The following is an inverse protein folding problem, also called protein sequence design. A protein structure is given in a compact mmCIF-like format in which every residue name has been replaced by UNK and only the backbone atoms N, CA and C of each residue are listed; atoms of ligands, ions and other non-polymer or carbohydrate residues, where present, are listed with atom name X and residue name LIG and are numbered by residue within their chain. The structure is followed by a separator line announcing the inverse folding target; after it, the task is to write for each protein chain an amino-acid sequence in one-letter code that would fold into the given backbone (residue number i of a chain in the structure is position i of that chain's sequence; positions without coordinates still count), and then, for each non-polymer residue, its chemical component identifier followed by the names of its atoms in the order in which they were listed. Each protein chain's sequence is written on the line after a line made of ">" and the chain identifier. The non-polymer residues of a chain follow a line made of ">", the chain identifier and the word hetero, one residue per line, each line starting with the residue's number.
data_IF_544113427093
#
_entry.id   IF_544113427093
#
_cell.length_a   1.000
_cell.length_b   1.000
_cell.length_c   1.000
_cell.angle_alpha   90.00
_cell.angle_beta   90.00
_cell.angle_gamma   90.00
#
_symmetry.space_group_name_H-M   'P 1'
#
loop_
_entity.id
_entity.type
_entity.pdbx_description
1 polymer ?
#
# COMPACT_ATOMS: atom_id res chain seq x y z
N UNK A 1 -0.38 0.82 4.48
CA UNK A 1 0.60 -0.08 5.56
C UNK A 1 1.01 -0.97 4.60
N UNK A 2 2.29 -1.42 4.53
CA UNK A 2 3.20 -1.77 3.98
C UNK A 2 4.40 -2.98 5.54
N UNK A 3 4.23 -4.05 5.44
CA UNK A 3 4.09 -4.90 6.54
C UNK A 3 4.70 -4.22 7.61
N UNK A 4 4.13 -4.56 9.35
CA UNK A 4 4.60 -3.80 10.52
C UNK A 4 6.16 -4.57 10.65
N UNK A 5 6.12 -4.16 11.58
CA UNK A 5 7.99 -4.22 12.42
C UNK A 5 7.74 -6.16 12.52
N UNK A 6 9.11 -6.53 12.47
CA UNK A 6 9.46 -7.72 13.02
C UNK A 6 9.18 -7.88 14.45
N UNK A 7 8.76 -7.36 15.28
CA UNK A 7 8.54 -7.13 16.55
C UNK A 7 6.90 -7.42 16.63
N UNK A 8 6.38 -8.43 17.50
CA UNK A 8 4.57 -8.58 17.59
C UNK A 8 4.52 -7.66 18.42
N UNK A 9 5.80 -7.50 19.27
CA UNK A 9 5.05 -7.00 20.63
C UNK A 9 4.78 -5.20 20.40
N UNK A 10 5.00 -4.87 19.09
CA UNK A 10 4.56 -3.57 18.33
C UNK A 10 3.07 -3.77 17.46
N UNK A 11 2.68 -4.64 17.09
CA UNK A 11 1.95 -5.19 16.45
C UNK A 11 0.79 -3.95 16.46
N UNK A 12 -0.01 -4.16 17.72
CA UNK A 12 -0.92 -3.08 18.38
C UNK A 12 -0.60 -1.63 18.33
N UNK A 13 0.27 -1.72 18.54
CA UNK A 13 0.62 0.12 18.94
C UNK A 13 0.83 0.78 17.44
N UNK A 14 1.35 0.27 16.54
CA UNK A 14 1.42 0.75 15.28
C UNK A 14 0.10 0.64 14.25
N UNK A 15 -0.84 -0.63 14.60
CA UNK A 15 -1.90 -0.92 13.51
C UNK A 15 -3.05 0.41 14.58
N UNK A 16 -3.26 0.83 16.06
CA UNK A 16 -3.45 1.62 16.58
C UNK A 16 -3.44 3.02 16.27
N UNK A 17 -2.16 3.31 15.79
CA UNK A 17 -1.76 4.51 15.15
C UNK A 17 -2.35 4.85 13.63
N UNK A 18 -1.96 3.73 12.57
CA UNK A 18 -2.27 3.22 11.64
C UNK A 18 -3.74 3.96 11.24
N UNK A 19 -4.54 3.44 12.52
CA UNK A 19 -6.14 3.60 12.76
C UNK A 19 -6.75 4.68 13.09
N UNK A 20 -5.72 5.29 13.79
CA UNK A 20 -5.91 6.94 14.50
C UNK A 20 -6.45 7.69 13.08
N UNK A 21 -7.47 9.14 13.67
CA UNK A 21 -7.61 10.20 12.73
C UNK A 21 -8.68 9.63 11.48
N UNK A 22 -9.89 10.48 10.96
CA UNK A 22 -10.75 10.05 10.16
C UNK A 22 -9.64 10.46 8.64
N UNK A 23 -9.13 9.31 8.13
CA UNK A 23 -8.44 9.12 7.27
C UNK A 23 -9.09 7.70 6.19
N UNK A 24 -8.74 7.89 5.03
CA UNK A 24 -8.78 6.15 3.96
C UNK A 24 -7.94 5.61 4.34
N UNK A 25 -7.50 4.49 4.94
CA UNK A 25 -6.89 3.22 5.47
C UNK A 25 -6.94 2.49 4.25
N UNK A 26 -5.67 1.82 4.00
CA UNK A 26 -5.30 0.82 3.04
C UNK A 26 -4.23 0.38 3.52
N UNK A 27 -4.67 -1.48 3.60
CA UNK A 27 -3.23 -2.18 3.41
C UNK A 27 -2.84 -3.10 2.54
N UNK A 28 -1.86 -3.09 2.24
CA UNK A 28 -1.21 -3.99 1.18
C UNK A 28 -0.28 -5.17 1.63
N UNK A 29 -0.34 -6.27 1.16
CA UNK A 29 0.21 -7.46 0.94
C UNK A 29 -0.18 -8.39 2.40
N UNK A 30 0.08 -9.74 2.38
CA UNK A 30 -1.08 -11.01 3.06
C UNK A 30 -0.65 -10.90 4.37
N UNK A 31 1.07 -10.35 4.71
CA UNK A 31 1.10 -10.53 6.23
C UNK A 31 0.50 -9.33 6.98
N UNK A 32 0.37 -7.96 6.50
CA UNK A 32 0.87 -6.86 6.92
C UNK A 32 -1.32 -6.81 7.29
N UNK A 33 -1.99 -7.53 6.02
CA UNK A 33 -3.84 -7.83 6.08
C UNK A 33 -3.74 -8.85 7.55
N UNK A 34 -3.28 -9.43 7.60
CA UNK A 34 -3.38 -11.09 8.80
C UNK A 34 -2.81 -9.80 10.01
N UNK A 35 -1.47 -9.51 9.94
CA UNK A 35 -1.73 -8.27 11.05
C UNK A 35 -3.24 -7.73 11.81
N UNK A 36 -2.99 -6.51 10.59
CA UNK A 36 -4.12 -5.29 11.05
C UNK A 36 -5.56 -6.16 10.54
N UNK A 37 -6.02 -7.36 10.89
CA UNK A 37 -7.28 -8.04 10.81
C UNK A 37 -7.21 -8.64 12.60
N UNK A 38 -5.88 -8.86 12.75
CA UNK A 38 -5.92 -9.68 14.24
C UNK A 38 -5.75 -8.74 15.29
N UNK A 39 -5.35 -7.88 14.81
CA UNK A 39 -5.43 -6.72 15.88
C UNK A 39 -6.71 -5.87 16.00
N UNK A 40 -7.64 -5.83 14.76
CA UNK A 40 -8.79 -5.46 14.77
C UNK A 40 -10.20 -6.31 15.11
N UNK A 41 -9.64 -7.53 15.86
CA UNK A 41 -10.00 -8.91 15.85
C UNK A 41 -11.51 -8.83 14.79
N UNK A 42 -10.82 -9.18 13.57
CA UNK A 42 -11.64 -9.49 12.00
C UNK A 42 -10.73 -10.56 11.42
N UNK A 43 -11.34 -10.66 10.00
CA UNK A 43 -10.81 -11.23 9.12
C UNK A 43 -10.38 -10.73 7.67
N UNK A 44 -9.64 -11.36 7.25
CA UNK A 44 -9.36 -11.12 5.63
C UNK A 44 -10.16 -12.03 5.08
N UNK A 45 -11.06 -11.30 4.15
CA UNK A 45 -11.85 -12.20 2.99
C UNK A 45 -11.20 -11.42 2.11
N UNK A 46 -11.02 -12.49 1.08
CA UNK A 46 -10.57 -11.92 -0.32
C UNK A 46 -11.79 -12.29 -1.37
N UNK A 47 -12.12 -11.20 -2.34
CA UNK A 47 -12.59 -11.31 -3.38
C UNK A 47 -12.03 -12.73 -4.75
N UNK A 48 -13.34 -13.17 -4.71
CA UNK A 48 -13.46 -14.40 -5.73
C UNK A 48 -13.06 -13.55 -7.56
N UNK A 49 -13.53 -12.20 -7.50
CA UNK A 49 -12.95 -11.66 -8.83
C UNK A 49 -11.45 -11.21 -9.19
N UNK A 50 -11.08 -11.23 -10.43
CA UNK A 50 -10.45 -11.42 -11.05
C UNK A 50 -10.50 -9.51 -12.52
N UNK A 51 -10.82 -8.99 -11.81
CA UNK A 51 -11.22 -7.79 -13.50
C UNK A 51 -9.75 -7.70 -14.09
N UNK A 52 -8.63 -7.81 -13.89
CA UNK A 52 -6.65 -7.95 -14.39
C UNK A 52 -6.49 -9.43 -14.30
N UNK A 53 -5.99 -10.30 -14.93
CA UNK A 53 -5.17 -11.21 -14.91
C UNK A 53 -3.70 -11.06 -14.37
N UNK A 54 -3.41 -10.01 -14.43
CA UNK A 54 -2.04 -10.02 -13.99
C UNK A 54 -2.31 -8.86 -12.95
N UNK A 55 -3.36 -8.64 -12.60
CA UNK A 55 -3.27 -7.88 -11.17
C UNK A 55 -4.30 -8.78 -9.97
N UNK A 56 -3.25 -9.03 -8.78
CA UNK A 56 -4.36 -10.28 -8.20
C UNK A 56 -5.76 -9.61 -7.59
N UNK A 57 -6.91 -10.14 -6.66
CA UNK A 57 -7.77 -9.84 -6.59
C UNK A 57 -7.42 -9.34 -4.91
N UNK A 58 -8.60 -8.15 -5.04
CA UNK A 58 -8.40 -7.25 -3.45
C UNK A 58 -9.16 -7.87 -2.64
N UNK A 59 -8.60 -8.00 -1.25
CA UNK A 59 -8.76 -8.25 0.17
C UNK A 59 -9.74 -7.50 0.65
N UNK A 60 -10.58 -7.58 2.13
CA UNK A 60 -11.42 -6.74 2.61
C UNK A 60 -11.69 -7.21 3.94
N UNK A 61 -10.89 -6.19 5.02
CA UNK A 61 -11.04 -6.37 6.46
C UNK A 61 -12.01 -5.23 6.70
N UNK A 62 -13.04 -5.15 7.65
CA UNK A 62 -13.78 -4.70 8.83
C UNK A 62 -12.94 -3.44 9.16
N UNK A 63 -13.27 -2.17 8.80
CA UNK A 63 -12.62 -0.99 9.29
C UNK A 63 -11.50 -0.31 7.90
N UNK A 64 -11.04 -1.23 7.34
CA UNK A 64 -10.45 -0.90 6.24
C UNK A 64 -10.91 -0.53 4.97
N UNK A 65 -10.03 0.66 4.41
CA UNK A 65 -11.36 0.87 3.29
C UNK A 65 -10.41 0.27 1.68
N UNK A 66 -10.02 -0.20 1.51
CA UNK A 66 -8.76 -1.09 0.52
C UNK A 66 -7.54 -2.04 1.21
N UNK A 67 -7.78 -3.37 0.82
CA UNK A 67 -7.01 -4.31 1.31
C UNK A 67 -6.14 -4.46 -0.18
N UNK A 68 -5.26 -4.67 -0.23
CA UNK A 68 -4.75 -5.02 -1.47
C UNK A 68 -3.61 -6.64 -1.33
N UNK A 69 -3.01 -7.59 -2.44
CA UNK A 69 -2.04 -7.89 -2.91
C UNK A 69 -0.52 -6.79 -2.46
N UNK A 70 0.31 -7.57 -2.15
CA UNK A 70 1.70 -6.52 -2.29
C UNK A 70 2.46 -5.98 -2.88
N UNK A 71 3.48 -6.94 -3.70
CA UNK A 71 4.81 -6.62 -4.70
C UNK A 71 3.86 -6.17 -6.19
N UNK A 72 3.24 -7.42 -6.57
CA UNK A 72 2.65 -7.02 -7.84
C UNK A 72 1.56 -6.26 -8.18
N UNK A 73 0.80 -5.94 -7.10
CA UNK A 73 -0.10 -4.38 -6.83
C UNK A 73 0.81 -3.38 -6.98
N UNK A 74 1.66 -2.86 -6.25
CA UNK A 74 2.10 -1.98 -5.76
C UNK A 74 3.82 -1.78 -7.26
N UNK A 75 4.08 -2.84 -7.82
CA UNK A 75 4.47 -2.50 -9.38
C UNK A 75 3.67 -2.24 -10.25
N UNK A 76 1.84 -2.89 -10.16
CA UNK A 76 1.41 -2.40 -11.87
C UNK A 76 0.97 -0.72 -11.21
N UNK A 77 1.00 -0.35 -9.41
CA UNK A 77 0.75 1.24 -9.44
C UNK A 77 1.55 1.81 -9.51
N UNK A 78 2.83 1.93 -9.71
CA UNK A 78 4.35 2.47 -10.16
C UNK A 78 3.98 2.41 -11.19
N UNK A 79 3.63 1.78 -12.25
CA UNK A 79 3.64 1.57 -13.94
C UNK A 79 2.45 2.94 -14.05
N UNK A 80 1.40 2.95 -13.58
CA UNK A 80 0.16 3.84 -13.51
C UNK A 80 0.94 5.18 -13.06
N UNK A 81 1.79 5.37 -11.89
CA UNK A 81 2.14 6.56 -11.61
C UNK A 81 2.69 7.20 -12.68
N UNK A 82 3.68 6.36 -13.20
CA UNK A 82 4.67 6.88 -14.76
C UNK A 82 3.73 7.42 -15.71
N UNK A 83 2.96 6.29 -15.80
CA UNK A 83 2.24 6.96 -17.37
C UNK A 83 1.01 7.94 -16.80
N UNK A 84 0.85 8.38 -15.49
CA UNK A 84 0.04 9.46 -14.95
C UNK A 84 0.94 10.78 -15.29
N UNK A 85 2.16 10.43 -14.73
CA UNK A 85 2.90 12.01 -14.83
C UNK A 85 3.74 11.85 -16.41
N UNK A 86 3.25 11.25 -17.40
CA UNK A 86 4.39 11.61 -18.86
C UNK A 86 3.12 12.69 -19.43
N UNK A 87 4.15 13.52 -19.95
CA UNK A 87 3.62 14.93 -20.22
C UNK A 87 3.34 14.31 -21.76
N UNK A 88 3.76 12.72 -22.39
CA UNK A 88 3.55 12.45 -23.68
C UNK A 88 2.19 11.10 -23.78
N UNK A 89 1.84 10.92 -22.56
CA UNK A 89 0.38 10.24 -22.36
C UNK A 89 -0.68 11.42 -22.36
N UNK A 90 -1.76 11.51 -23.51
CA UNK A 90 -2.45 12.26 -23.43
C UNK A 90 -3.73 11.27 -23.06
N UNK A 91 -3.92 10.81 -22.89
CA UNK A 91 -5.19 9.91 -22.35
C UNK A 91 -5.73 10.82 -21.38
N UNK A 92 -7.13 10.50 -21.12
CA UNK A 92 -8.04 10.86 -20.07
C UNK A 92 -7.43 10.09 -19.13
N UNK A 93 -7.11 10.81 -17.60
CA UNK A 93 -6.13 9.80 -16.45
C UNK A 93 -7.02 9.64 -15.66
N UNK A 94 -8.07 8.93 -15.98
CA UNK A 94 -9.49 8.11 -15.20
C UNK A 94 -8.97 6.69 -15.35
N UNK A 95 -9.32 6.19 -14.03
CA UNK A 95 -8.68 4.59 -13.26
C UNK A 95 -10.48 3.87 -13.43
N UNK A 96 -10.69 3.41 -14.52
CA UNK A 96 -12.37 2.69 -14.67
C UNK A 96 -11.98 1.02 -14.30
N UNK A 97 -10.76 0.56 -13.75
CA UNK A 97 -11.22 -0.58 -13.52
C UNK A 97 -10.99 -0.95 -12.22
N UNK A 98 -11.70 -2.06 -11.61
CA UNK A 98 -11.59 -2.12 -10.36
C UNK A 98 -10.65 -3.45 -9.68
N UNK A 99 -9.56 -3.65 -10.06
CA UNK A 99 -8.33 -3.86 -9.81
C UNK A 99 -7.84 -3.22 -8.40
N UNK A 100 -6.90 -3.82 -7.58
CA UNK A 100 -6.44 -3.28 -6.70
C UNK A 100 -5.69 -1.92 -6.95
N UNK A 101 -4.55 -1.93 -8.29
CA UNK A 101 -3.98 -1.08 -8.45
C UNK A 101 -4.91 -0.06 -8.83
N UNK A 102 -5.75 -0.67 -9.82
CA UNK A 102 -6.69 1.04 -10.39
C UNK A 102 -7.27 1.47 -9.49
N UNK A 103 -7.87 0.86 -8.03
CA UNK A 103 -8.07 1.48 -7.09
C UNK A 103 -7.35 2.35 -6.18
N UNK A 104 -6.12 1.65 -6.14
CA UNK A 104 -4.78 2.78 -5.65
C UNK A 104 -4.47 4.06 -6.13
N UNK A 105 -4.48 4.06 -7.58
CA UNK A 105 -4.82 5.06 -8.85
C UNK A 105 -5.81 6.06 -8.39
N UNK A 106 -6.89 5.57 -8.44
CA UNK A 106 -7.60 6.98 -8.20
C UNK A 106 -7.16 7.31 -7.19
N UNK A 107 -7.69 6.61 -5.47
CA UNK A 107 -7.53 7.02 -4.35
C UNK A 107 -6.39 8.29 -3.83
N UNK A 108 -5.04 7.52 -5.02
CA UNK A 108 -3.70 8.18 -4.25
C UNK A 108 -3.44 9.61 -5.01
N UNK A 109 -3.89 9.54 -6.50
CA UNK A 109 -3.26 10.03 -7.60
C UNK A 109 -4.34 11.13 -8.20
N UNK A 110 -5.62 11.01 -7.67
CA UNK A 110 -6.90 11.68 -8.35
C UNK A 110 -7.25 12.31 -6.49
N UNK A 111 -7.59 11.52 -5.29
CA UNK A 111 -8.67 11.73 -4.41
C UNK A 111 -7.55 12.24 -2.92
N UNK A 112 -6.49 11.77 -3.01
CA UNK A 112 -5.71 11.97 -1.61
C UNK A 112 -4.96 13.47 -1.79
N UNK A 113 -5.17 14.49 -1.00
CA UNK A 113 -3.98 15.20 -0.67
C UNK A 113 -2.92 15.01 0.14
N UNK A 114 -2.83 14.43 1.04
CA UNK A 114 -1.78 13.91 2.06
C UNK A 114 -2.06 12.31 1.97
N UNK A 115 -0.69 11.64 1.61
CA UNK A 115 -0.12 9.93 1.56
C UNK A 115 0.82 9.66 3.09
N UNK A 116 0.14 9.25 4.07
CA UNK A 116 1.08 8.78 4.52
C UNK A 116 1.64 7.06 5.18
N UNK A 117 2.79 6.54 4.38
CA UNK A 117 2.93 5.65 4.31
C UNK A 117 3.70 5.01 5.40
N UNK A 118 2.98 3.90 6.17
CA UNK A 118 3.62 3.00 7.23
C UNK A 118 4.35 2.13 6.81
N UNK A 119 5.39 1.85 6.94
CA UNK A 119 6.22 0.90 5.99
C UNK A 119 7.00 0.01 7.15
N UNK A 120 7.15 -1.17 7.46
CA UNK A 120 8.08 -2.11 8.21
C UNK A 120 9.50 -2.72 7.51
N UNK A 121 10.50 -2.53 8.24
CA UNK A 121 11.34 -2.79 7.78
C UNK A 121 12.13 -4.39 8.08
N UNK A 122 11.46 -5.37 9.01
CA UNK A 122 12.11 -5.98 9.06
C UNK A 122 12.96 -6.82 9.13
N UNK A 123 14.40 -5.67 10.01
CA UNK A 123 15.40 -5.93 10.78
C UNK A 123 15.10 -6.72 11.98
N UNK A 124 16.09 -8.20 12.22
CA UNK A 124 16.46 -8.16 13.42
C UNK A 124 17.31 -7.61 13.78
N UNK A 125 17.69 -7.60 15.17
CA UNK A 125 19.02 -6.71 15.15
C UNK A 125 20.48 -7.62 15.02
N UNK A 126 20.31 -8.41 15.00
CA UNK A 126 21.05 -9.92 14.28
C UNK A 126 21.98 -10.02 13.36
N UNK A 127 20.78 -9.42 12.56
CA UNK A 127 21.01 -9.46 10.90
C UNK A 127 21.36 -8.03 10.12
N UNK A 128 22.72 -7.57 9.73
CA UNK A 128 22.14 -6.26 9.41
C UNK A 128 22.20 -6.02 7.83
N UNK A 129 21.97 -7.16 7.34
CA UNK A 129 21.65 -6.94 5.69
C UNK A 129 19.88 -7.34 5.39
N UNK A 130 19.45 -5.95 5.05
CA UNK A 130 17.83 -6.71 4.77
C UNK A 130 17.56 -7.72 3.67
N UNK A 131 16.83 -8.27 3.71
CA UNK A 131 15.97 -9.49 2.77
C UNK A 131 15.94 -8.89 1.33
N UNK A 132 16.33 -9.26 0.27
CA UNK A 132 15.74 -8.86 -1.35
C UNK A 132 14.58 -8.19 -1.06
N UNK A 133 13.31 -8.89 -0.57
CA UNK A 133 11.94 -8.52 -1.11
C UNK A 133 11.75 -7.48 -0.41
N UNK A 134 12.49 -6.79 1.34
CA UNK A 134 11.98 -5.84 1.29
C UNK A 134 12.61 -5.15 1.09
N UNK A 135 14.01 -4.43 0.57
CA UNK A 135 14.82 -3.91 -0.58
C UNK A 135 13.64 -3.49 -1.90
N UNK A 136 13.44 -4.12 -2.12
CA UNK A 136 12.67 -4.10 -3.43
C UNK A 136 11.22 -3.57 -3.07
N UNK A 137 10.49 -3.83 -1.88
CA UNK A 137 9.43 -2.90 -1.26
C UNK A 137 9.32 -1.82 -0.73
N UNK A 138 11.06 -1.39 -0.48
CA UNK A 138 11.25 0.05 0.22
C UNK A 138 11.73 1.03 -1.19
N UNK A 139 12.10 0.16 -2.45
CA UNK A 139 12.66 0.83 -3.38
C UNK A 139 11.40 1.55 -4.17
N UNK A 140 9.88 0.11 -3.96
CA UNK A 140 8.85 0.83 -4.37
C UNK A 140 7.91 1.93 -3.87
N UNK A 141 8.37 2.16 -2.65
CA UNK A 141 7.60 3.00 -1.68
C UNK A 141 8.69 4.15 -1.91
N UNK A 142 9.84 4.52 -2.17
CA UNK A 142 10.80 5.37 -2.84
C UNK A 142 10.16 6.18 -3.95
N UNK A 143 10.16 5.37 -5.14
CA UNK A 143 9.61 5.44 -5.97
C UNK A 143 8.26 5.98 -6.27
N UNK A 144 6.63 5.04 -6.14
CA UNK A 144 5.70 5.85 -5.79
C UNK A 144 5.92 7.21 -4.80
N UNK A 145 6.56 7.36 -3.25
CA UNK A 145 6.46 8.46 -3.03
C UNK A 145 7.38 10.00 -3.89
N UNK A 146 8.49 9.74 -4.21
CA UNK A 146 8.64 10.93 -5.59
C UNK A 146 7.70 10.85 -6.46
N UNK A 147 7.06 10.31 -7.10
CA UNK A 147 5.85 10.59 -8.03
C UNK A 147 4.60 10.87 -7.48
N UNK A 148 3.97 10.81 -6.34
CA UNK A 148 2.97 11.51 -5.67
C UNK A 148 3.15 12.73 -5.21
N UNK A 149 4.64 13.04 -4.77
CA UNK A 149 5.30 14.51 -4.63
C UNK A 149 5.16 15.20 -6.30
N UNK A 150 5.40 14.51 -7.49
CA UNK A 150 5.55 14.97 -8.13
C UNK A 150 4.08 15.26 -8.75
N UNK A 151 3.15 14.94 -8.60
CA UNK A 151 1.46 15.09 -8.72
C UNK A 151 0.93 16.50 -7.87
N UNK A 152 1.64 16.89 -6.69
CA UNK A 152 1.67 17.52 -5.87
C UNK A 152 0.70 17.16 -4.66
N UNK A 153 1.30 15.81 -4.51
CA UNK A 153 0.77 15.73 -2.92
C UNK A 153 1.71 15.55 -1.93
N UNK A 154 1.11 15.96 -0.72
CA UNK A 154 2.28 15.65 0.88
C UNK A 154 2.43 14.47 0.86
N UNK A 155 3.68 13.93 1.26
CA UNK A 155 3.29 12.82 0.96
C UNK A 155 4.29 12.01 2.66
N UNK A 156 4.25 11.75 3.81
CA UNK A 156 5.14 11.00 4.91
C UNK A 156 5.52 9.66 4.61
N UNK A 157 7.06 9.29 5.13
CA UNK A 157 6.95 8.13 5.20
C UNK A 157 7.66 7.98 6.71
N UNK A 158 6.62 6.57 7.32
CA UNK A 158 6.87 6.43 8.64
C UNK A 158 7.63 4.69 8.72
N UNK A 159 8.83 4.94 9.00
CA UNK A 159 9.44 3.53 8.75
C UNK A 159 9.33 2.53 10.56
N UNK A 160 9.07 1.88 10.61
CA UNK A 160 8.39 0.67 11.67
C UNK A 160 9.48 -0.64 12.03
#
# INVERSE_FOLDING_TARGET
>A
MIPPPVNKDMDEAVVNEFMSGDTKKVVCGGTSSQIVARCLKTEVRTAFEFPDKDVPPIGYIDGIDLTTEGVLTMRRLLTLSQEYLSEKDLHPKFFAKRDGASLLADMLFEKATHVNFFVGQGVNAAHQELPIDITMKLKLVESLTKNLEKMGKTVSVKYN
#
